data_IF_583415334321
#
_entry.id   IF_583415334321
#
_cell.length_a   1.000
_cell.length_b   1.000
_cell.length_c   1.000
_cell.angle_alpha   90.00
_cell.angle_beta   90.00
_cell.angle_gamma   90.00
#
_symmetry.space_group_name_H-M   'P 1'
#
loop_
_entity.id
_entity.type
_entity.pdbx_description
1 polymer ?
#
# COMPACT_ATOMS: atom_id res chain seq x y z
N UNK A 1 -13.95 -19.48 14.03
CA UNK A 1 -12.25 -19.94 13.75
C UNK A 1 -11.20 -19.30 14.79
N UNK A 2 -10.76 -20.09 15.63
CA UNK A 2 -9.53 -19.29 16.22
C UNK A 2 -8.43 -18.98 15.13
N UNK A 3 -8.03 -17.40 15.11
CA UNK A 3 -6.83 -17.32 14.78
C UNK A 3 -5.77 -18.17 15.21
N UNK A 4 -4.93 -18.53 14.18
CA UNK A 4 -4.17 -19.21 15.25
C UNK A 4 -2.75 -18.31 15.37
N UNK A 5 -2.63 -17.98 16.65
CA UNK A 5 -1.76 -16.76 17.07
C UNK A 5 -0.12 -16.72 16.49
N UNK A 6 0.36 -17.63 15.55
CA UNK A 6 1.14 -18.06 15.07
C UNK A 6 1.59 -17.62 13.58
N UNK A 7 0.38 -17.04 13.33
CA UNK A 7 0.33 -16.25 11.87
C UNK A 7 0.27 -14.99 11.78
N UNK A 8 1.81 -14.49 11.35
CA UNK A 8 2.38 -13.22 10.62
C UNK A 8 1.63 -12.05 10.06
N UNK A 9 0.70 -13.14 9.30
CA UNK A 9 -0.44 -12.63 8.63
C UNK A 9 -1.99 -11.75 8.41
N UNK A 10 -2.47 -11.35 8.12
CA UNK A 10 -4.02 -11.01 8.72
C UNK A 10 -4.42 -12.08 7.41
N UNK A 11 -5.95 -12.43 7.63
CA UNK A 11 -6.79 -13.34 6.51
C UNK A 11 -7.24 -11.92 5.75
N UNK A 12 -7.25 -12.52 3.93
CA UNK A 12 -7.67 -11.43 3.13
C UNK A 12 -9.32 -11.95 3.13
N UNK A 13 -10.02 -10.70 2.89
CA UNK A 13 -11.32 -10.81 2.54
C UNK A 13 -11.81 -12.01 1.47
N UNK A 14 -12.87 -12.48 0.74
CA UNK A 14 -13.84 -12.50 -0.15
C UNK A 14 -13.62 -11.75 -1.29
N UNK A 15 -13.58 -10.69 -0.99
CA UNK A 15 -13.66 -8.95 -2.09
C UNK A 15 -12.36 -8.76 -2.60
N UNK A 16 -11.39 -9.14 -1.68
CA UNK A 16 -9.58 -8.50 -1.54
C UNK A 16 -9.16 -8.67 -3.43
N UNK A 17 -8.96 -8.01 -4.11
CA UNK A 17 -7.93 -8.70 -5.18
C UNK A 17 -6.94 -9.56 -4.80
N UNK A 18 -6.30 -11.02 -5.36
CA UNK A 18 -5.96 -11.99 -5.50
C UNK A 18 -4.97 -12.45 -6.42
N UNK A 19 -3.59 -12.38 -6.53
CA UNK A 19 -2.81 -13.07 -7.00
C UNK A 19 -2.90 -14.72 -7.22
N UNK A 20 -2.73 -15.14 -8.23
CA UNK A 20 -2.61 -16.60 -8.63
C UNK A 20 -1.43 -17.10 -8.16
N UNK A 21 -1.22 -16.72 -7.10
CA UNK A 21 -0.03 -16.97 -6.43
C UNK A 21 0.19 -18.73 -5.84
N UNK A 22 1.44 -19.27 -6.32
CA UNK A 22 2.01 -20.29 -5.73
C UNK A 22 1.75 -20.25 -4.03
N UNK A 23 1.55 -21.69 -3.79
CA UNK A 23 2.34 -21.61 -1.98
C UNK A 23 3.44 -21.48 -1.40
N UNK A 24 4.56 -22.27 -2.73
CA UNK A 24 5.74 -21.21 -2.19
C UNK A 24 6.07 -19.89 -1.94
N UNK A 25 4.96 -18.78 -3.12
CA UNK A 25 5.47 -17.42 -3.11
C UNK A 25 4.68 -17.33 -1.41
N UNK A 26 3.80 -17.84 -1.24
CA UNK A 26 3.47 -17.20 -0.01
C UNK A 26 4.06 -17.67 1.84
N UNK A 27 4.64 -18.69 1.03
CA UNK A 27 5.30 -19.67 1.96
C UNK A 27 6.58 -18.66 2.14
N UNK A 28 7.58 -18.19 1.39
CA UNK A 28 8.60 -16.97 1.34
C UNK A 28 8.39 -15.70 1.75
N UNK A 29 7.37 -15.07 1.41
CA UNK A 29 6.51 -14.01 2.33
C UNK A 29 6.80 -13.90 3.55
N UNK A 30 5.75 -15.01 3.82
CA UNK A 30 5.61 -15.57 5.53
C UNK A 30 6.99 -16.21 6.32
N UNK A 31 7.92 -16.66 5.73
CA UNK A 31 9.10 -16.47 6.61
C UNK A 31 10.11 -15.57 6.20
N UNK A 32 10.09 -14.67 5.29
CA UNK A 32 11.14 -13.36 5.44
C UNK A 32 9.95 -12.38 6.19
N UNK A 33 8.83 -12.75 6.76
CA UNK A 33 8.32 -11.66 8.09
C UNK A 33 8.81 -12.19 9.32
N UNK A 34 8.49 -13.33 9.51
CA UNK A 34 9.04 -14.45 10.68
C UNK A 34 10.83 -14.54 10.80
N UNK A 35 11.16 -14.22 10.33
CA UNK A 35 12.42 -13.91 10.10
C UNK A 35 13.10 -12.49 10.58
N UNK A 36 12.38 -11.38 10.23
CA UNK A 36 12.20 -10.07 10.38
C UNK A 36 12.01 -9.55 11.64
N UNK A 37 10.87 -10.92 12.36
CA UNK A 37 10.42 -10.21 13.49
C UNK A 37 8.85 -9.31 13.34
N UNK A 38 8.55 -9.45 11.94
CA UNK A 38 7.45 -8.62 11.51
C UNK A 38 6.22 -9.76 11.55
N UNK A 39 5.14 -8.73 11.69
CA UNK A 39 3.87 -9.43 12.33
C UNK A 39 2.62 -8.47 11.78
N UNK A 40 1.27 -8.52 11.24
CA UNK A 40 0.53 -7.93 10.86
C UNK A 40 -0.62 -7.84 11.36
N UNK A 41 -1.37 -6.73 11.91
CA UNK A 41 -2.20 -5.88 12.84
C UNK A 41 -3.15 -5.64 12.33
N UNK A 42 -4.48 -5.49 13.06
CA UNK A 42 -5.61 -4.83 11.92
C UNK A 42 -6.64 -5.70 11.47
N UNK A 43 -7.80 -5.03 10.32
CA UNK A 43 -8.35 -6.04 9.45
C UNK A 43 -8.21 -5.41 8.31
N UNK A 44 -8.98 -6.26 7.26
CA UNK A 44 -8.66 -6.24 5.89
C UNK A 44 -10.08 -5.95 5.58
N UNK A 45 -10.76 -4.64 4.87
CA UNK A 45 -11.88 -4.50 5.11
C UNK A 45 -12.58 -5.54 3.38
N UNK A 46 -13.61 -6.03 3.78
CA UNK A 46 -14.51 -6.89 3.04
C UNK A 46 -14.85 -5.93 1.60
N UNK A 47 -14.06 -5.36 0.57
CA UNK A 47 -14.57 -4.40 -0.16
C UNK A 47 -13.73 -4.55 -1.53
N UNK A 48 -14.45 -4.68 -2.73
CA UNK A 48 -13.39 -5.16 -4.08
C UNK A 48 -12.66 -3.98 -4.43
N UNK A 49 -12.71 -2.62 -4.23
CA UNK A 49 -11.98 -1.54 -4.74
C UNK A 49 -11.63 -0.31 -3.70
N UNK A 50 -9.83 0.30 -3.54
CA UNK A 50 -9.58 1.24 -2.57
C UNK A 50 -8.74 1.79 -2.98
N UNK A 51 -7.86 2.96 -2.70
CA UNK A 51 -6.96 3.21 -2.55
C UNK A 51 -6.26 2.94 -1.01
N UNK A 52 -4.93 2.35 -1.13
CA UNK A 52 -4.22 1.68 0.04
C UNK A 52 -3.17 2.77 0.08
N UNK A 53 -2.89 3.67 1.68
CA UNK A 53 -1.87 4.70 1.41
C UNK A 53 -1.16 4.33 2.42
N UNK A 54 0.51 4.15 2.07
CA UNK A 54 1.33 3.48 3.11
C UNK A 54 2.44 4.26 3.70
N UNK A 55 2.29 4.62 4.98
CA UNK A 55 3.18 5.72 5.52
C UNK A 55 3.52 5.00 7.18
N UNK A 56 4.43 5.88 7.61
CA UNK A 56 5.34 6.57 6.89
C UNK A 56 6.27 5.61 6.58
N UNK A 57 6.71 6.57 5.13
CA UNK A 57 7.40 5.79 4.29
C UNK A 57 8.76 6.24 3.92
N UNK A 58 10.15 5.78 4.93
CA UNK A 58 11.09 6.27 5.27
C UNK A 58 12.41 5.55 5.46
N UNK A 59 11.94 4.50 4.42
CA UNK A 59 13.39 3.82 4.24
C UNK A 59 12.99 2.54 3.30
N UNK A 60 13.95 2.13 2.54
CA UNK A 60 14.15 1.15 1.30
C UNK A 60 13.64 -0.23 1.72
N UNK A 61 13.48 -0.50 3.25
CA UNK A 61 13.21 -2.12 3.29
C UNK A 61 12.38 -1.51 3.91
N UNK A 62 10.87 -1.02 3.94
CA UNK A 62 9.37 -0.30 3.66
C UNK A 62 8.93 -1.23 2.33
N UNK A 63 9.51 -0.96 1.14
CA UNK A 63 9.54 -2.04 0.31
C UNK A 63 9.40 -3.31 0.27
N UNK A 64 10.40 -3.61 0.88
CA UNK A 64 10.77 -5.34 1.21
C UNK A 64 9.49 -5.73 2.26
N UNK A 65 9.65 -5.09 3.13
CA UNK A 65 8.36 -5.71 4.64
C UNK A 65 6.93 -5.29 3.63
N UNK A 66 6.39 -4.66 2.94
CA UNK A 66 5.65 -4.57 2.01
C UNK A 66 4.99 -5.07 0.93
N UNK A 67 6.34 -5.89 0.42
CA UNK A 67 6.53 -6.65 -0.77
C UNK A 67 6.32 -8.69 -0.12
N UNK A 68 7.12 -8.44 0.81
CA UNK A 68 7.24 -9.57 1.83
C UNK A 68 5.52 -9.87 1.98
N UNK A 69 4.67 -8.73 2.37
CA UNK A 69 3.39 -8.79 3.68
C UNK A 69 2.53 -8.80 2.15
N UNK A 70 2.67 -8.50 1.07
CA UNK A 70 2.07 -9.07 -0.35
C UNK A 70 1.85 -10.05 -0.34
N UNK A 71 3.30 -10.98 -1.03
CA UNK A 71 3.45 -11.98 -1.16
C UNK A 71 3.00 -13.20 -0.33
N UNK A 72 2.70 -12.76 0.89
CA UNK A 72 2.71 -13.84 2.16
C UNK A 72 0.92 -13.62 2.26
N UNK A 73 0.41 -12.52 2.25
CA UNK A 73 -0.92 -12.71 1.39
C UNK A 73 -1.70 -13.31 0.40
N UNK A 74 -0.84 -13.11 -0.87
CA UNK A 74 -1.28 -13.56 -2.26
C UNK A 74 -1.74 -12.09 -2.68
N UNK A 75 -1.74 -10.79 -1.91
CA UNK A 75 -2.33 -9.50 -2.22
C UNK A 75 -1.99 -9.43 -3.89
N UNK A 76 -3.51 -9.18 -4.53
CA UNK A 76 -2.91 -8.40 -6.09
C UNK A 76 -3.33 -6.77 -5.74
N UNK A 77 -1.99 -5.99 -4.76
CA UNK A 77 -2.21 -5.12 -5.22
C UNK A 77 -1.38 -4.17 -5.77
N UNK A 78 -1.83 -3.15 -6.75
CA UNK A 78 -0.92 -2.19 -7.91
C UNK A 78 -0.49 -1.38 -7.20
N UNK A 79 0.85 -1.18 -7.01
CA UNK A 79 1.78 0.00 -6.79
C UNK A 79 2.13 1.16 -7.78
N UNK A 80 2.57 2.26 -7.82
CA UNK A 80 3.37 3.24 -8.46
C UNK A 80 4.59 2.98 -8.34
N UNK A 81 5.28 2.50 -9.92
CA UNK A 81 6.95 3.05 -9.70
C UNK A 81 7.29 3.38 -10.39
N UNK A 82 8.42 4.13 -10.28
CA UNK A 82 9.10 5.74 -10.92
C UNK A 82 9.26 4.53 -12.84
N UNK A 83 9.01 5.06 -13.71
CA UNK A 83 8.82 4.31 -15.45
C UNK A 83 10.63 4.00 -15.31
N UNK A 84 11.83 4.64 -15.04
CA UNK A 84 13.09 4.33 -15.24
C UNK A 84 13.73 3.14 -14.38
N UNK A 85 12.79 2.84 -13.47
CA UNK A 85 13.39 1.59 -12.97
C UNK A 85 13.00 0.09 -13.91
N UNK A 86 11.58 0.16 -14.57
CA UNK A 86 11.53 -0.29 -15.72
C UNK A 86 12.55 -0.36 -16.85
N UNK A 87 13.17 0.29 -16.97
CA UNK A 87 14.64 0.25 -18.16
C UNK A 87 15.33 -0.58 -17.68
N UNK A 88 15.62 -0.83 -16.21
CA UNK A 88 16.70 -1.94 -15.56
C UNK A 88 16.48 -3.54 -16.25
N UNK A 89 17.57 -3.98 -16.98
CA UNK A 89 17.08 -5.52 -17.33
C UNK A 89 16.96 -6.79 -16.27
N UNK A 90 16.58 -7.51 -16.24
CA UNK A 90 15.48 -8.21 -15.29
C UNK A 90 14.72 -7.35 -14.04
N UNK A 91 15.38 -6.18 -13.53
CA UNK A 91 14.31 -5.80 -12.70
C UNK A 91 12.88 -5.06 -13.26
N UNK A 92 13.12 -4.48 -14.48
CA UNK A 92 11.47 -4.63 -14.71
C UNK A 92 10.53 -5.90 -14.88
N UNK A 93 10.93 -6.39 -15.19
CA UNK A 93 10.07 -7.59 -15.25
C UNK A 93 9.58 -8.13 -14.14
N UNK A 94 10.71 -8.23 -13.19
CA UNK A 94 10.51 -8.49 -11.59
C UNK A 94 9.42 -7.50 -10.86
N UNK A 95 9.74 -5.92 -11.43
CA UNK A 95 8.55 -4.73 -11.29
C UNK A 95 7.05 -5.35 -11.43
N UNK A 96 6.53 -5.87 -12.74
CA UNK A 96 5.66 -5.64 -13.33
C UNK A 96 5.21 -7.58 -12.63
N UNK A 97 5.83 -8.52 -12.40
CA UNK A 97 5.58 -9.61 -11.87
C UNK A 97 4.93 -9.21 -10.12
N UNK A 98 5.82 -7.88 -9.68
CA UNK A 98 5.48 -7.53 -8.43
C UNK A 98 4.06 -7.05 -8.01
N UNK A 99 3.22 -6.70 -9.80
CA UNK A 99 2.56 -5.51 -9.81
C UNK A 99 2.69 -4.09 -9.80
N UNK A 100 3.86 -4.23 -9.88
CA UNK A 100 4.12 -2.36 -10.01
C UNK A 100 3.82 -1.74 -11.24
N UNK A 101 3.45 -0.60 -11.76
CA UNK A 101 2.75 -0.26 -12.52
C UNK A 101 3.89 1.03 -13.12
N UNK A 102 4.28 1.09 -13.98
CA UNK A 102 4.99 1.93 -14.73
C UNK A 102 4.42 3.47 -14.70
N UNK A 103 5.29 4.82 -14.20
CA UNK A 103 4.05 5.77 -14.06
C UNK A 103 5.73 7.01 -14.35
N UNK A 104 5.04 7.92 -15.45
CA UNK A 104 5.88 8.77 -15.57
C UNK A 104 5.46 10.45 -15.14
N UNK A 105 6.06 10.07 -13.90
CA UNK A 105 5.62 11.57 -13.30
C UNK A 105 5.78 12.85 -14.05
N UNK A 106 6.50 12.98 -15.23
CA UNK A 106 5.92 14.51 -16.06
C UNK A 106 4.75 14.52 -16.34
N UNK A 107 3.92 13.92 -16.55
CA UNK A 107 2.74 13.95 -16.86
C UNK A 107 1.68 13.77 -15.38
N UNK A 108 1.47 14.86 -14.78
CA UNK A 108 0.64 14.54 -13.34
C UNK A 108 -0.87 14.79 -13.66
N UNK A 109 -1.19 15.20 -14.28
CA UNK A 109 -2.89 15.17 -14.78
C UNK A 109 -3.54 13.91 -15.26
N UNK A 110 -2.40 13.20 -16.13
CA UNK A 110 -2.88 11.81 -17.13
C UNK A 110 -2.85 10.72 -15.92
N UNK A 111 -1.63 10.90 -14.95
CA UNK A 111 -1.61 9.73 -14.14
C UNK A 111 -2.74 9.47 -13.03
N UNK A 112 -3.47 10.62 -12.74
CA UNK A 112 -4.78 10.85 -11.89
C UNK A 112 -5.75 9.64 -12.37
N UNK A 113 -6.12 10.29 -13.60
CA UNK A 113 -7.19 9.56 -14.56
C UNK A 113 -6.87 8.27 -14.97
N UNK A 114 -5.97 8.16 -15.28
CA UNK A 114 -5.15 6.77 -15.76
C UNK A 114 -5.69 5.58 -14.67
N UNK A 115 -5.44 6.06 -13.14
CA UNK A 115 -4.99 5.27 -12.22
C UNK A 115 -6.69 4.92 -11.78
N UNK A 116 -7.73 6.01 -11.89
CA UNK A 116 -9.24 6.35 -11.53
C UNK A 116 -9.38 5.26 -13.07
N UNK A 117 -9.36 5.37 -13.96
CA UNK A 117 -10.23 4.51 -14.75
C UNK A 117 -10.23 3.02 -15.09
N UNK A 118 -8.24 2.30 -14.37
CA UNK A 118 -7.91 1.69 -13.73
C UNK A 118 -9.07 1.03 -12.61
N UNK A 119 -9.05 1.88 -12.01
CA UNK A 119 -9.90 1.37 -10.52
C UNK A 119 -11.33 1.40 -10.73
N UNK A 120 -12.08 1.83 -11.66
CA UNK A 120 -13.86 2.14 -12.22
C UNK A 120 -13.56 0.76 -12.73
N UNK A 121 -12.69 0.26 -13.99
CA UNK A 121 -12.94 -0.51 -15.15
C UNK A 121 -12.51 -2.01 -14.16
N UNK A 122 -11.89 -2.10 -13.54
CA UNK A 122 -11.87 -3.43 -12.97
C UNK A 122 -12.79 -4.11 -11.56
N UNK A 123 -13.26 -5.04 -11.97
CA UNK A 123 -14.33 -5.98 -10.46
C UNK A 123 -13.62 -5.46 -9.47
N UNK A 124 -12.03 -6.01 -9.09
CA UNK A 124 -11.31 -6.23 -8.10
C UNK A 124 -9.95 -5.20 -8.15
N UNK A 125 -9.85 -3.63 -7.40
CA UNK A 125 -8.71 -3.10 -7.83
C UNK A 125 -8.30 -2.56 -6.59
N UNK A 126 -7.36 -2.95 -5.53
CA UNK A 126 -6.82 -1.96 -4.77
C UNK A 126 -5.06 -1.30 -5.33
N UNK A 127 -5.15 0.01 -5.51
CA UNK A 127 -3.74 0.33 -5.90
C UNK A 127 -3.36 1.08 -4.61
N UNK A 128 -2.15 1.02 -4.29
CA UNK A 128 -1.50 1.34 -3.34
C UNK A 128 -0.13 2.47 -3.81
N UNK A 129 0.20 2.90 -3.03
CA UNK A 129 0.83 4.46 -2.89
C UNK A 129 1.46 5.27 -1.43
N UNK A 130 2.68 6.02 -1.59
CA UNK A 130 2.77 6.46 -0.52
C UNK A 130 2.55 7.94 -0.89
N UNK A 131 1.62 8.47 0.42
CA UNK A 131 1.66 9.75 0.29
C UNK A 131 2.61 10.79 0.34
N UNK A 132 3.73 10.79 1.15
CA UNK A 132 4.94 11.35 1.24
C UNK A 132 5.41 11.51 -0.33
N UNK A 133 5.42 10.38 -1.33
CA UNK A 133 6.56 10.64 -2.56
C UNK A 133 7.81 10.60 -2.35
N UNK A 134 8.33 10.16 -1.70
CA UNK A 134 9.71 10.59 -0.76
C UNK A 134 10.15 9.44 0.36
N UNK A 135 10.92 9.10 0.63
CA UNK A 135 11.58 8.74 2.06
C UNK A 135 12.48 9.53 2.60
N UNK A 136 11.92 10.61 2.32
CA UNK A 136 12.74 12.19 3.34
C UNK A 136 11.72 12.19 4.21
N UNK A 137 12.03 13.43 5.55
CA UNK A 137 10.56 14.27 6.03
C UNK A 137 9.67 15.23 5.17
N UNK A 138 8.64 15.17 4.74
CA UNK A 138 8.01 15.83 4.13
C UNK A 138 7.42 17.03 5.04
N UNK A 139 6.58 18.00 5.28
CA UNK A 139 6.15 19.14 5.40
C UNK A 139 4.27 18.52 4.51
N UNK A 140 4.32 18.63 3.44
CA UNK A 140 2.82 18.23 2.72
C UNK A 140 3.00 16.94 2.03
N UNK A 141 1.82 16.20 2.75
CA UNK A 141 1.90 15.19 1.28
C UNK A 141 1.75 15.76 0.25
N UNK A 142 1.42 14.70 -1.08
CA UNK A 142 1.21 14.66 -2.30
C UNK A 142 -0.49 14.13 -1.93
N UNK A 143 -1.35 15.31 -3.21
CA UNK A 143 -2.23 14.91 -2.85
C UNK A 143 -3.43 14.13 -4.00
N UNK A 144 -2.24 13.20 -4.73
CA UNK A 144 -2.52 12.16 -5.57
C UNK A 144 -3.01 10.96 -5.59
N UNK A 145 -3.29 10.49 -4.04
CA UNK A 145 -4.35 9.45 -3.41
C UNK A 145 -5.54 10.15 -3.09
N UNK A 146 -5.66 11.18 -3.06
CA UNK A 146 -7.11 12.01 -2.34
C UNK A 146 -7.60 12.32 -3.93
N UNK A 147 -7.04 12.52 -5.25
CA UNK A 147 -7.47 12.80 -6.64
C UNK A 147 -8.03 11.10 -7.05
N UNK A 148 -7.12 10.27 -6.95
CA UNK A 148 -7.31 9.60 -7.13
C UNK A 148 -8.72 8.71 -6.92
N UNK A 149 -8.34 8.34 -5.38
CA UNK A 149 -9.74 7.82 -4.59
C UNK A 149 -10.74 8.46 -4.94
N UNK A 150 -11.37 9.92 -4.66
CA UNK A 150 -12.26 10.64 -5.53
C UNK A 150 -13.03 10.53 -7.03
N UNK A 151 -11.87 10.60 -7.92
CA UNK A 151 -12.24 10.45 -9.35
C UNK A 151 -12.57 8.81 -9.40
N UNK A 152 -12.32 7.96 -8.70
CA UNK A 152 -12.77 6.50 -8.92
C UNK A 152 -13.81 6.07 -8.14
N UNK A 153 -13.76 7.20 -6.68
CA UNK A 153 -15.44 7.00 -5.98
C UNK A 153 -15.23 6.02 -4.94
N UNK A 154 -14.08 5.52 -4.68
CA UNK A 154 -13.24 4.57 -3.66
C UNK A 154 -12.71 5.13 -2.14
N UNK A 155 -13.14 4.39 -1.45
CA UNK A 155 -12.07 5.11 -0.03
C UNK A 155 -10.92 4.96 0.03
N UNK A 156 -10.18 5.31 1.07
CA UNK A 156 -8.67 5.50 1.32
C UNK A 156 -8.55 4.08 2.49
N UNK A 157 -7.83 3.18 1.96
CA UNK A 157 -7.40 2.37 3.56
C UNK A 157 -5.96 3.05 3.90
N UNK A 158 -5.45 3.01 5.36
CA UNK A 158 -4.42 3.46 5.61
C UNK A 158 -3.62 2.37 5.98
N UNK A 159 -2.44 1.93 5.68
CA UNK A 159 -1.33 1.07 6.41
C UNK A 159 -0.37 1.80 6.72
N UNK A 160 0.07 1.23 7.80
CA UNK A 160 1.53 1.72 8.27
C UNK A 160 2.53 0.48 8.49
N UNK A 161 3.80 1.59 8.47
CA UNK A 161 5.38 0.26 8.95
C UNK A 161 5.41 0.79 10.57
N UNK A 162 5.27 0.20 11.57
CA UNK A 162 6.00 0.66 13.05
C UNK A 162 6.95 -0.12 13.28
N UNK A 163 7.85 0.51 12.65
CA UNK A 163 9.49 -0.14 13.38
C UNK A 163 9.60 -0.45 14.33
N UNK A 164 9.54 0.41 15.79
CA UNK A 164 10.12 -0.14 17.08
C UNK A 164 9.15 -1.45 17.16
N UNK A 165 8.35 -1.60 17.43
CA UNK A 165 7.18 -2.96 17.69
C UNK A 165 7.31 -3.85 16.20
N UNK A 166 8.16 -3.55 15.39
CA UNK A 166 7.67 -4.34 13.55
C UNK A 166 6.60 -4.89 13.24
N UNK A 167 5.44 -4.10 13.48
CA UNK A 167 4.19 -4.05 12.95
C UNK A 167 4.06 -3.35 11.05
N UNK A 168 3.11 -4.41 10.74
CA UNK A 168 2.60 -3.75 9.80
C UNK A 168 1.19 -3.65 9.75
N UNK A 169 0.84 -2.76 9.94
CA UNK A 169 -1.19 -2.31 10.34
C UNK A 169 -1.81 -1.78 9.75
N UNK A 170 -2.65 -2.32 9.42
CA UNK A 170 -4.01 -1.74 8.79
C UNK A 170 -4.87 -1.41 9.65
N UNK A 171 -5.49 0.00 9.01
CA UNK A 171 -6.30 1.00 9.39
C UNK A 171 -7.81 0.77 9.22
N UNK A 172 -8.55 2.13 9.67
CA UNK A 172 -10.21 1.71 8.89
C UNK A 172 -9.69 2.67 7.94
N UNK A 173 -11.36 2.33 7.17
CA UNK A 173 -11.27 3.32 5.92
C UNK A 173 -11.81 4.62 6.11
N UNK A 174 -11.64 5.57 5.22
CA UNK A 174 -11.74 6.95 5.30
C UNK A 174 -12.28 7.42 3.97
N UNK A 175 -13.94 7.42 3.68
CA UNK A 175 -14.49 8.03 2.86
C UNK A 175 -14.39 9.80 2.70
N UNK A 176 -13.36 9.75 1.87
CA UNK A 176 -13.15 11.33 1.34
C UNK A 176 -14.52 12.57 1.19
N UNK A 177 -14.56 13.76 2.15
CA UNK A 177 -15.83 14.53 1.74
C UNK A 177 -15.14 15.15 0.45
N UNK A 178 -15.53 16.18 0.78
CA UNK A 178 -15.51 17.84 -0.50
C UNK A 178 -13.91 18.16 -0.31
N UNK A 179 -13.90 18.62 1.02
CA UNK A 179 -12.70 19.14 1.18
C UNK A 179 -11.47 18.14 1.46
N UNK A 180 -10.51 18.62 0.50
CA UNK A 180 -9.27 17.79 0.70
C UNK A 180 -8.45 18.34 1.28
N UNK A 181 -8.21 19.28 2.48
CA UNK A 181 -7.29 19.60 2.90
C UNK A 181 -7.50 19.19 4.33
N UNK A 182 -9.26 19.21 4.56
CA UNK A 182 -9.22 18.56 5.72
C UNK A 182 -9.74 16.91 5.92
N UNK A 183 -9.81 16.51 5.00
CA UNK A 183 -9.57 14.91 4.99
C UNK A 183 -8.01 14.33 4.67
N UNK A 184 -7.09 15.53 4.15
CA UNK A 184 -5.70 14.82 4.66
C UNK A 184 -5.17 15.18 6.15
N UNK A 185 -5.78 16.41 6.42
CA UNK A 185 -5.29 16.49 7.56
C UNK A 185 -5.84 15.08 8.40
N UNK A 186 -6.54 14.97 8.72
CA UNK A 186 -7.45 13.93 9.13
C UNK A 186 -6.73 12.66 9.11
N UNK A 187 -6.40 12.51 8.42
CA UNK A 187 -5.58 11.05 7.51
C UNK A 187 -4.55 11.25 7.95
N UNK A 188 -3.57 12.18 8.18
CA UNK A 188 -2.18 12.73 8.94
C UNK A 188 -2.11 12.20 10.35
N UNK A 189 -3.51 13.02 11.06
CA UNK A 189 -3.24 12.93 12.39
C UNK A 189 -3.58 11.48 13.08
N UNK A 190 -4.63 10.55 12.33
CA UNK A 190 -3.75 9.11 12.50
C UNK A 190 -2.98 8.31 12.69
N UNK A 191 -2.10 9.05 11.60
CA UNK A 191 -1.18 8.74 11.12
C UNK A 191 0.16 8.36 12.39
N UNK A 192 0.20 10.10 13.38
CA UNK A 192 1.20 10.02 14.16
C UNK A 192 1.45 9.53 15.01
N UNK A 193 0.94 8.14 15.66
CA UNK A 193 1.60 7.50 16.29
C UNK A 193 2.66 6.66 15.97
N UNK A 194 2.48 6.25 14.95
CA UNK A 194 3.32 5.65 13.69
C UNK A 194 4.54 6.08 13.57
N UNK A 195 5.93 5.34 14.23
CA UNK A 195 7.12 5.39 13.61
C UNK A 195 7.85 4.57 12.81
N UNK A 196 8.00 5.53 11.60
CA UNK A 196 9.05 4.63 10.30
C UNK A 196 10.66 4.50 10.77
N UNK A 197 11.57 3.48 9.94
CA UNK A 197 12.23 3.43 10.08
C UNK A 197 13.69 4.59 10.73
N UNK A 198 13.23 5.97 10.24
CA UNK A 198 14.12 6.79 10.53
C UNK A 198 13.22 8.30 10.99
N UNK A 199 12.15 8.42 10.42
CA UNK A 199 11.39 9.44 11.42
C UNK A 199 9.74 8.65 11.31
N UNK A 200 8.39 9.53 11.99
CA UNK A 200 7.49 9.49 11.88
C UNK A 200 6.77 10.58 10.57
N UNK A 201 5.30 10.22 10.15
CA UNK A 201 4.39 11.29 9.69
C UNK A 201 4.09 12.54 9.91
N UNK A 202 5.74 13.39 10.62
CA UNK A 202 5.03 14.76 11.22
C UNK A 202 4.69 15.99 9.98
#
# INVERSE_FOLDING_TARGET
MPTDADDVVLPLPPNAPRVRGSRLTRWIGRSVLRLGGWRMVGAFPDIPKLVLIGAPHSSNWDGVWGFAAKAALGLDIKVLGKDSLFKVPLLGGLLRHLGVIPVDRSASHGVVEQAAAMIRNADRFWFGLAPEGTRKPVERWKTGFWKIAKAADVPVLPAYFHYPDKIIGIGELFWLGDDMNADIARIRAWYRPWQGKHHGTT
#
